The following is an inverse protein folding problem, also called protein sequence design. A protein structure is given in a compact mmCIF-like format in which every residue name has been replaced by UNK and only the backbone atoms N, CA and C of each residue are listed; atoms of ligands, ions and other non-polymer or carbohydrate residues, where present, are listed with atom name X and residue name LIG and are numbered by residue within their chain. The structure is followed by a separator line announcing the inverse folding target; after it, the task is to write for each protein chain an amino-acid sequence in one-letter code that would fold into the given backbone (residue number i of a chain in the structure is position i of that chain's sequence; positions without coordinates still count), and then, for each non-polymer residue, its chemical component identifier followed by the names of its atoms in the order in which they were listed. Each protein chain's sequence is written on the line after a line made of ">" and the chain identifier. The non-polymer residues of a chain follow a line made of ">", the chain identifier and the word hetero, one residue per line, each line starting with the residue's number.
data_IF_341012577746
#
_entry.id   IF_341012577746
#
_cell.length_a   1.000
_cell.length_b   1.000
_cell.length_c   1.000
_cell.angle_alpha   90.00
_cell.angle_beta   90.00
_cell.angle_gamma   90.00
#
_symmetry.space_group_name_H-M   'P 1'
#
loop_
_entity.id
_entity.type
_entity.pdbx_description
1 polymer ?
#
# COMPACT_ATOMS: atom_id res chain seq x y z
N UNK A 1 -0.02 20.16 10.13
CA UNK A 1 1.16 18.88 10.14
C UNK A 1 0.68 18.06 10.67
N UNK A 2 -0.75 17.52 10.33
CA UNK A 2 -0.75 16.14 11.38
C UNK A 2 0.24 15.19 11.40
N UNK A 3 0.15 14.59 12.16
CA UNK A 3 1.30 13.20 12.45
C UNK A 3 0.64 12.03 12.06
N UNK A 4 1.43 11.77 10.80
CA UNK A 4 1.55 10.15 10.63
C UNK A 4 1.24 9.29 11.77
N UNK A 5 0.23 8.66 11.72
CA UNK A 5 -0.17 7.61 12.85
C UNK A 5 0.23 6.09 12.12
N UNK A 6 1.90 5.90 11.96
CA UNK A 6 1.37 4.44 11.38
C UNK A 6 2.25 3.59 12.13
N UNK A 7 1.60 2.82 12.41
CA UNK A 7 1.97 1.29 13.48
C UNK A 7 2.17 -0.01 12.81
N UNK A 8 2.59 -0.64 13.86
CA UNK A 8 3.35 -1.32 12.95
C UNK A 8 2.29 -2.88 12.70
N UNK A 9 2.45 -3.46 11.84
CA UNK A 9 1.24 -4.41 11.86
C UNK A 9 2.04 -5.26 11.34
N UNK A 10 1.55 -6.87 11.28
CA UNK A 10 2.44 -8.04 11.04
C UNK A 10 0.92 -8.48 10.15
N UNK A 11 1.36 -8.91 8.68
CA UNK A 11 0.83 -9.39 7.79
C UNK A 11 0.22 -11.17 7.70
N UNK A 12 1.32 -11.24 8.53
CA UNK A 12 0.95 -12.80 8.61
C UNK A 12 0.42 -13.36 9.35
N UNK A 13 0.01 -12.97 10.92
CA UNK A 13 -0.79 -12.90 11.91
C UNK A 13 -2.31 -11.79 11.83
N UNK A 14 -1.72 -10.96 10.78
CA UNK A 14 -3.53 -9.86 10.60
C UNK A 14 -3.25 -8.95 12.06
N UNK A 15 -2.47 -8.61 12.28
CA UNK A 15 -2.66 -8.05 13.98
C UNK A 15 -1.74 -7.04 14.07
N UNK A 16 -1.91 -6.18 14.86
CA UNK A 16 -1.27 -4.92 15.35
C UNK A 16 -0.52 -5.46 16.34
N UNK A 17 0.93 -4.88 16.08
CA UNK A 17 2.06 -5.19 17.01
C UNK A 17 2.45 -3.93 17.75
N UNK A 18 2.18 -4.12 18.90
CA UNK A 18 2.52 -2.84 20.08
C UNK A 18 4.00 -2.94 21.07
N UNK A 19 4.35 -4.51 20.86
CA UNK A 19 5.68 -4.59 21.64
C UNK A 19 6.28 -5.77 20.61
N UNK A 20 7.23 -5.58 19.60
CA UNK A 20 8.09 -6.08 18.76
C UNK A 20 8.96 -7.17 19.46
N UNK A 21 8.95 -6.66 20.62
CA UNK A 21 10.13 -8.15 21.34
C UNK A 21 9.63 -9.00 21.66
N UNK A 22 7.81 -9.25 21.96
CA UNK A 22 7.51 -10.60 22.21
C UNK A 22 6.21 -11.02 21.00
N UNK A 23 6.65 -10.30 19.56
CA UNK A 23 5.86 -11.14 18.75
C UNK A 23 7.23 -11.81 17.91
N UNK A 24 6.69 -12.83 17.69
CA UNK A 24 7.25 -14.35 17.23
C UNK A 24 7.81 -14.50 15.46
N UNK A 25 6.87 -13.44 14.82
CA UNK A 25 6.91 -13.37 13.55
C UNK A 25 7.86 -12.55 12.83
N UNK A 26 9.12 -13.08 11.95
CA UNK A 26 10.23 -12.25 12.22
C UNK A 26 9.46 -10.55 10.81
N UNK A 27 10.74 -10.09 11.30
CA UNK A 27 10.40 -8.38 11.08
C UNK A 27 9.89 -8.49 9.83
N UNK A 28 10.34 -8.88 8.77
CA UNK A 28 10.18 -9.13 7.32
C UNK A 28 8.20 -9.57 6.47
N UNK A 29 7.55 -9.88 7.84
CA UNK A 29 6.32 -9.97 7.83
C UNK A 29 5.54 -9.10 8.14
N UNK A 30 6.49 -7.84 8.51
CA UNK A 30 5.39 -6.39 9.20
C UNK A 30 5.44 -5.30 8.66
N UNK A 31 4.61 -4.48 8.32
CA UNK A 31 4.66 -3.25 7.78
C UNK A 31 4.29 -2.02 9.04
N UNK A 32 5.19 -0.68 8.36
CA UNK A 32 4.34 0.43 9.25
C UNK A 32 3.32 0.87 8.63
N UNK A 33 1.95 0.76 9.03
CA UNK A 33 0.84 1.27 8.18
C UNK A 33 0.04 2.52 9.11
N UNK A 34 -0.75 2.67 8.16
CA UNK A 34 -1.84 3.56 8.60
C UNK A 34 -2.66 2.18 9.06
N UNK A 35 -4.05 2.65 9.91
CA UNK A 35 -5.03 1.79 10.21
C UNK A 35 -5.68 1.49 9.49
N UNK A 36 -6.24 2.29 8.10
CA UNK A 36 -7.01 2.08 7.26
C UNK A 36 -6.19 1.58 5.64
N UNK A 37 -4.94 1.31 5.69
CA UNK A 37 -4.40 0.21 5.12
C UNK A 37 -4.23 -0.58 5.37
N UNK A 38 -4.58 -1.63 6.64
CA UNK A 38 -4.35 -2.64 6.58
C UNK A 38 -4.84 -4.17 5.65
N UNK A 39 -6.16 -3.72 5.14
CA UNK A 39 -6.44 -4.43 3.83
C UNK A 39 -5.81 -4.22 2.61
N UNK A 40 -5.07 -3.62 2.35
CA UNK A 40 -4.33 -3.41 1.39
C UNK A 40 -3.11 -4.11 1.48
N UNK A 41 -2.45 -3.93 3.00
CA UNK A 41 -1.35 -4.78 3.08
C UNK A 41 -1.77 -6.04 2.70
N UNK A 42 -2.51 -6.52 3.67
CA UNK A 42 -3.25 -8.02 3.75
C UNK A 42 -3.29 -8.78 2.34
N UNK A 43 -3.89 -8.33 1.79
CA UNK A 43 -3.89 -8.60 0.39
C UNK A 43 -2.72 -8.08 -0.47
N UNK A 44 -1.86 -7.29 -0.73
CA UNK A 44 -0.29 -7.11 -1.12
C UNK A 44 0.54 -8.80 -0.43
N UNK A 45 0.54 -8.65 0.58
CA UNK A 45 1.44 -9.82 0.90
C UNK A 45 0.36 -11.25 0.62
N UNK A 46 -0.76 -11.57 0.96
CA UNK A 46 -1.27 -12.58 0.58
C UNK A 46 -1.06 -12.66 -1.38
N UNK A 47 -0.57 -11.88 -2.09
CA UNK A 47 -0.18 -11.82 -3.61
C UNK A 47 1.26 -12.01 -3.79
N UNK A 48 2.28 -11.78 -2.03
CA UNK A 48 3.33 -12.08 -2.40
C UNK A 48 4.29 -11.05 -2.94
N UNK A 49 3.75 -9.97 -2.71
CA UNK A 49 4.26 -8.35 -2.41
C UNK A 49 4.52 -8.15 -1.45
N UNK A 50 5.79 -7.55 -0.59
CA UNK A 50 5.50 -7.40 0.81
C UNK A 50 5.95 -6.14 0.78
N UNK A 51 4.69 -5.37 1.40
CA UNK A 51 4.30 -3.84 2.21
C UNK A 51 6.06 -4.04 3.00
N UNK A 52 6.19 -2.48 3.07
CA UNK A 52 7.36 -2.10 4.02
C UNK A 52 6.51 -1.25 4.53
N UNK A 53 6.14 -0.09 4.43
CA UNK A 53 5.66 1.16 4.47
C UNK A 53 4.15 1.40 4.08
N UNK A 54 2.89 1.82 4.29
CA UNK A 54 1.78 2.35 3.39
C UNK A 54 0.85 3.07 4.37
N UNK A 55 0.62 4.44 3.75
CA UNK A 55 0.22 5.62 4.07
C UNK A 55 -0.84 6.41 3.43
N UNK A 56 -1.43 7.30 3.77
CA UNK A 56 -2.14 8.48 3.13
C UNK A 56 -1.45 9.50 3.64
N UNK A 57 -1.83 10.68 3.18
CA UNK A 57 -1.74 12.32 3.11
C UNK A 57 -2.52 13.28 2.40
N UNK A 58 -2.88 14.20 2.69
CA UNK A 58 -3.17 15.09 2.17
C UNK A 58 -2.49 16.41 1.87
N UNK A 59 -1.99 16.67 0.72
CA UNK A 59 -1.42 18.52 0.54
C UNK A 59 -2.76 19.50 0.60
N UNK A 60 -2.31 20.27 1.04
CA UNK A 60 -3.35 21.44 1.21
C UNK A 60 -2.79 22.31 -0.36
N UNK A 61 -3.85 22.58 -1.45
CA UNK A 61 -3.95 23.57 -2.59
C UNK A 61 -4.62 24.85 -2.06
N UNK A 62 -3.84 26.00 -3.08
CA UNK A 62 -4.83 26.97 -2.50
C UNK A 62 -6.06 26.81 -3.00
N UNK A 63 -7.27 27.29 -2.28
CA UNK A 63 -8.37 27.41 -2.10
C UNK A 63 -8.85 26.31 -1.36
N UNK A 64 -8.65 26.19 -0.21
CA UNK A 64 -9.07 24.96 1.09
C UNK A 64 -9.56 23.59 0.49
N UNK A 65 -9.13 23.68 -0.94
CA UNK A 65 -9.00 22.14 -1.13
C UNK A 65 -7.63 21.14 -0.97
N UNK A 66 -7.77 20.06 -0.76
CA UNK A 66 -7.22 18.62 -0.13
C UNK A 66 -6.81 17.74 -1.04
N UNK A 67 -5.35 17.44 -1.55
CA UNK A 67 -5.27 16.26 -2.86
C UNK A 67 -4.71 15.14 -1.85
N UNK A 68 -4.96 14.03 -2.14
CA UNK A 68 -4.79 12.92 -1.62
C UNK A 68 -4.00 12.91 -2.42
N UNK A 69 -2.81 11.85 -1.37
CA UNK A 69 -1.75 10.86 -2.04
C UNK A 69 -2.07 9.87 -1.01
N UNK A 70 -1.19 8.83 -1.70
CA UNK A 70 -1.06 7.24 -0.96
C UNK A 70 -0.10 6.56 -1.48
N UNK A 71 1.10 6.41 -0.82
CA UNK A 71 1.91 6.06 -1.19
C UNK A 71 2.48 4.37 -0.45
N UNK A 72 2.52 3.39 -0.89
CA UNK A 72 2.86 2.11 -0.41
C UNK A 72 4.80 1.84 -0.95
N UNK A 73 5.04 2.00 -0.10
CA UNK A 73 6.62 1.32 -0.44
C UNK A 73 7.10 -0.01 -0.37
N UNK A 74 7.39 -1.09 -0.66
CA UNK A 74 7.81 -2.51 -0.74
C UNK A 74 9.21 -2.69 0.07
N UNK A 75 9.12 -3.86 0.79
CA UNK A 75 10.61 -4.33 1.05
C UNK A 75 11.40 -5.06 0.10
N UNK A 76 10.95 -5.13 -1.34
CA UNK A 76 11.34 -6.37 -2.06
C UNK A 76 10.49 -5.56 -3.53
N UNK A 77 11.50 -5.22 -4.81
CA UNK A 77 10.73 -4.87 -5.78
C UNK A 77 10.72 -5.65 -6.96
N UNK A 78 9.77 -5.53 -7.71
CA UNK A 78 9.53 -6.34 -8.51
C UNK A 78 8.96 -5.71 -9.79
N UNK A 79 8.54 -6.41 -11.13
CA UNK A 79 7.96 -6.53 -12.72
C UNK A 79 6.90 -5.67 -12.63
N UNK A 80 6.81 -5.26 -13.59
CA UNK A 80 5.18 -4.59 -13.59
C UNK A 80 3.97 -5.54 -13.97
N UNK A 81 4.73 -6.71 -14.85
CA UNK A 81 4.14 -8.29 -14.80
C UNK A 81 3.14 -8.76 -13.56
N UNK A 82 3.62 -8.54 -12.18
CA UNK A 82 3.42 -9.00 -11.34
C UNK A 82 1.58 -8.67 -10.56
N UNK A 83 1.51 -6.96 -10.97
CA UNK A 83 0.65 -7.26 -10.54
C UNK A 83 -0.22 -6.22 -12.23
N UNK A 84 0.46 -6.79 -13.44
CA UNK A 84 -0.32 -5.77 -14.34
C UNK A 84 -1.09 -4.53 -14.58
N UNK A 85 -1.63 -3.64 -15.51
CA UNK A 85 -2.14 -2.61 -15.20
C UNK A 85 -2.84 -2.40 -13.97
N UNK A 86 -2.54 -1.48 -13.14
CA UNK A 86 -3.18 -0.64 -12.19
C UNK A 86 -4.59 0.50 -12.76
N UNK A 87 -5.36 0.53 -11.80
CA UNK A 87 -6.76 0.70 -11.44
C UNK A 87 -6.13 2.59 -11.69
N UNK A 88 -7.20 3.33 -12.61
CA UNK A 88 -6.87 4.68 -12.46
C UNK A 88 -6.53 5.47 -11.06
N UNK A 89 -5.32 6.30 -11.46
CA UNK A 89 -4.94 6.93 -10.14
C UNK A 89 -3.45 6.75 -9.65
N UNK A 90 -3.81 5.29 -9.91
CA UNK A 90 -2.23 4.54 -9.33
C UNK A 90 -1.60 4.52 -10.51
N UNK A 91 -0.18 4.63 -10.07
CA UNK A 91 0.81 4.61 -10.46
C UNK A 91 1.95 3.56 -10.17
N UNK A 92 2.92 2.82 -10.92
CA UNK A 92 4.20 2.48 -10.31
C UNK A 92 5.29 3.18 -10.69
N UNK A 93 5.99 3.51 -9.41
CA UNK A 93 7.45 3.97 -9.30
C UNK A 93 8.64 2.92 -9.24
N UNK A 94 9.44 3.52 -9.91
CA UNK A 94 10.38 2.76 -9.87
C UNK A 94 11.89 3.13 -9.84
N UNK A 95 12.80 2.44 -9.21
CA UNK A 95 14.16 2.58 -9.29
C UNK A 95 14.50 1.40 -9.73
N UNK A 96 15.77 2.37 -10.74
CA UNK A 96 16.59 1.27 -11.92
C UNK A 96 15.82 -0.17 -12.43
N UNK A 97 14.47 0.69 -13.40
CA UNK A 97 14.03 -0.35 -14.00
C UNK A 97 13.21 -1.19 -12.76
N UNK A 98 12.80 -1.63 -12.08
CA UNK A 98 12.13 -2.19 -10.78
C UNK A 98 11.07 -1.63 -10.09
N UNK A 99 9.86 -1.78 -9.49
CA UNK A 99 9.29 -1.14 -8.87
C UNK A 99 9.33 -1.58 -7.38
N UNK A 100 9.64 -0.24 -7.04
CA UNK A 100 9.93 0.00 -5.58
C UNK A 100 8.81 -0.09 -4.74
N UNK A 101 7.45 1.18 -5.30
CA UNK A 101 6.76 1.80 -4.37
C UNK A 101 5.43 1.88 -5.42
N UNK A 102 3.97 1.77 -4.84
CA UNK A 102 2.74 2.08 -5.36
C UNK A 102 2.45 3.44 -5.04
N UNK A 103 1.94 4.49 -5.65
CA UNK A 103 1.82 5.39 -5.30
C UNK A 103 0.19 5.63 -6.24
N UNK A 104 -0.36 6.54 -5.21
CA UNK A 104 -2.02 6.94 -5.80
C UNK A 104 -1.95 8.35 -5.41
N UNK A 105 -1.97 9.48 -6.96
CA UNK A 105 -2.30 10.78 -6.95
C UNK A 105 -3.46 11.07 -7.54
N UNK A 106 -4.49 11.24 -6.37
CA UNK A 106 -5.93 12.15 -6.74
C UNK A 106 -5.81 13.39 -7.60
N UNK A 107 -6.08 14.02 -8.36
CA UNK A 107 -5.65 14.95 -9.15
C UNK A 107 -6.96 15.66 -8.97
N UNK A 108 -8.25 15.20 -8.70
CA UNK A 108 -9.06 15.55 -8.06
C UNK A 108 -9.23 16.45 -6.65
N UNK A 109 -9.49 17.82 -6.23
CA UNK A 109 -9.03 18.52 -4.70
C UNK A 109 -10.39 17.95 -3.81
N UNK A 110 -10.83 17.89 -2.76
CA UNK A 110 -11.60 17.96 -2.27
C UNK A 110 -11.96 18.35 -1.46
N UNK A 111 -12.73 18.99 -0.42
CA UNK A 111 -12.97 19.41 0.75
C UNK A 111 -12.21 18.61 1.62
N UNK A 112 -12.07 19.22 3.15
CA UNK A 112 -11.94 18.80 4.26
C UNK A 112 -12.84 17.72 5.05
N UNK A 113 -14.29 18.15 4.67
CA UNK A 113 -15.05 17.50 5.04
C UNK A 113 -15.86 16.00 4.12
N UNK A 114 -15.21 15.99 3.34
CA UNK A 114 -14.84 14.54 2.39
C UNK A 114 -13.96 13.88 1.94
N UNK A 115 -12.70 14.43 3.05
CA UNK A 115 -11.27 13.64 3.34
C UNK A 115 -11.07 12.54 3.00
N UNK A 116 -11.92 11.75 4.68
CA UNK A 116 -12.07 10.87 4.86
C UNK A 116 -12.32 9.47 3.90
N UNK A 117 -13.62 10.16 4.02
CA UNK A 117 -15.00 9.36 2.66
C UNK A 117 -13.68 8.87 1.74
N UNK A 118 -13.62 10.26 1.26
CA UNK A 118 -12.71 10.16 -0.68
C UNK A 118 -11.27 8.97 -0.43
N UNK A 119 -10.33 8.85 0.41
CA UNK A 119 -9.61 7.83 0.98
C UNK A 119 -10.23 6.78 1.39
N UNK A 120 -11.09 5.86 1.83
CA UNK A 120 -12.27 5.28 2.16
C UNK A 120 -12.40 4.47 0.95
N UNK A 121 -13.06 4.99 0.05
CA UNK A 121 -13.42 4.88 -1.31
C UNK A 121 -11.81 4.51 -2.26
N UNK A 122 -11.08 4.92 -2.28
CA UNK A 122 -9.69 4.73 -2.94
C UNK A 122 -9.56 3.15 -2.47
N UNK A 123 -9.16 3.59 -1.34
CA UNK A 123 -8.54 2.32 -1.03
C UNK A 123 -9.36 0.89 -1.07
N UNK A 124 -11.03 1.33 -0.78
CA UNK A 124 -11.49 -0.02 -1.51
C UNK A 124 -11.69 -0.45 -2.67
N UNK A 125 -11.55 0.62 -3.88
CA UNK A 125 -11.23 0.24 -5.22
C UNK A 125 -9.85 -0.27 -5.18
N UNK A 126 -8.97 0.12 -4.37
CA UNK A 126 -7.78 -0.95 -4.57
C UNK A 126 -7.51 -2.29 -4.43
N UNK A 127 -8.56 -2.10 -3.19
CA UNK A 127 -8.37 -3.35 -2.50
C UNK A 127 -9.40 -4.75 -3.34
N UNK A 128 -10.86 -4.00 -3.98
CA UNK A 128 -10.97 -4.81 -5.05
C UNK A 128 -10.35 -5.21 -6.39
N UNK A 129 -9.46 -4.24 -6.36
CA UNK A 129 -8.59 -4.46 -7.87
C UNK A 129 -7.67 -5.78 -7.26
N UNK A 130 -6.81 -6.15 -5.93
CA UNK A 130 -5.92 -6.75 -5.48
C UNK A 130 -7.13 -8.28 -5.37
N UNK A 131 -8.20 -8.06 -4.89
CA UNK A 131 -9.10 -9.51 -5.20
C UNK A 131 -9.79 -9.84 -6.44
N UNK A 132 -8.88 -9.40 -7.41
CA UNK A 132 -9.03 -9.67 -8.90
C UNK A 132 -8.27 -10.48 -9.29
N UNK A 133 -7.02 -10.27 -8.34
CA UNK A 133 -5.58 -11.20 -8.91
C UNK A 133 -5.44 -12.51 -8.99
N UNK A 134 -4.96 -13.52 -9.50
CA UNK A 134 -4.82 -14.64 -9.40
C UNK A 134 -3.59 -15.05 -8.12
N UNK A 135 -4.01 -14.81 -7.19
CA UNK A 135 -2.71 -15.45 -6.07
C UNK A 135 -2.09 -16.23 -5.83
N UNK A 136 -2.18 -17.65 -6.69
CA UNK A 136 -0.99 -18.30 -7.11
C UNK A 136 -0.27 -17.80 -8.12
N UNK A 137 -0.85 -17.59 -9.48
CA UNK A 137 -0.10 -16.96 -10.28
C UNK A 137 0.87 -15.74 -10.10
N UNK A 138 0.30 -14.77 -9.14
CA UNK A 138 1.16 -13.50 -9.24
C UNK A 138 2.51 -14.14 -7.94
N UNK A 139 1.88 -15.20 -6.91
CA UNK A 139 3.11 -15.76 -6.07
C UNK A 139 4.24 -16.11 -6.93
N UNK A 140 3.98 -16.88 -8.33
CA UNK A 140 5.13 -17.37 -8.90
C UNK A 140 5.83 -16.75 -9.59
N UNK A 141 5.07 -15.51 -9.96
CA UNK A 141 5.51 -14.26 -10.82
C UNK A 141 6.65 -13.61 -10.18
N UNK A 142 6.11 -13.23 -8.96
CA UNK A 142 6.87 -12.54 -8.21
C UNK A 142 8.08 -13.51 -7.40
N UNK A 143 8.15 -14.65 -7.02
CA UNK A 143 9.28 -15.38 -7.00
C UNK A 143 10.48 -15.46 -8.38
N UNK A 144 9.72 -15.59 -9.29
CA UNK A 144 10.60 -15.81 -10.72
C UNK A 144 11.29 -14.56 -11.19
N UNK A 145 10.46 -13.19 -11.01
CA UNK A 145 11.13 -12.06 -11.26
C UNK A 145 11.75 -11.18 -9.39
N UNK A 146 11.61 -11.39 -8.53
CA UNK A 146 12.46 -11.30 -7.61
C UNK A 146 13.68 -12.41 -7.97
N UNK A 147 14.86 -11.26 -7.27
CA UNK A 147 16.34 -11.34 -7.43
C UNK A 147 16.29 -12.27 -5.57
N UNK A 148 16.74 -13.79 -6.09
CA UNK A 148 16.84 -14.28 -4.36
C UNK A 148 18.14 -13.35 -3.81
#
# INVERSE_FOLDING_TARGET
>A
MEVLQANSYCMECRQWVTDGSKHECPIKHRALIDTNMSGVADRLYALGVVPMIAFYGFSNDADDTYRLRISIDLHQSFIHEVLGGLPRGWEYCRDDGRINSLEFNDWHSCFEEDADARVSEIIKEFEEFLDSRDIEGTRALTLLAGDQ
#
